data_IF_631964437907
#
_entry.id   IF_631964437907
#
_cell.length_a   1.000
_cell.length_b   1.000
_cell.length_c   1.000
_cell.angle_alpha   90.00
_cell.angle_beta   90.00
_cell.angle_gamma   90.00
#
_symmetry.space_group_name_H-M   'P 1'
#
loop_
_entity.id
_entity.type
_entity.pdbx_description
1 polymer ?
#
# COMPACT_ATOMS: atom_id res chain seq x y z
N UNK A 1 19.37 2.10 -9.35
CA UNK A 1 18.37 2.11 -8.54
C UNK A 1 16.86 1.41 -8.34
N UNK A 2 17.39 0.15 -8.30
CA UNK A 2 15.76 -0.76 -8.32
C UNK A 2 14.94 -0.57 -6.64
N UNK A 3 14.09 0.47 -6.97
CA UNK A 3 13.30 0.48 -5.98
C UNK A 3 12.64 -0.93 -5.77
N UNK A 4 12.31 -1.35 -4.34
CA UNK A 4 11.87 -2.36 -4.29
C UNK A 4 9.95 -2.33 -4.33
N UNK A 5 9.21 -2.25 -5.57
CA UNK A 5 7.98 -1.76 -5.61
C UNK A 5 7.49 -2.25 -4.82
N UNK A 6 7.13 -2.04 -3.83
CA UNK A 6 6.39 -2.19 -2.42
C UNK A 6 4.63 -2.50 -2.38
N UNK A 7 4.57 -3.46 -3.16
CA UNK A 7 2.67 -3.61 -3.10
C UNK A 7 2.10 -4.16 -2.12
N UNK A 8 0.99 -3.19 -1.89
CA UNK A 8 0.21 -3.28 -1.03
C UNK A 8 -1.26 -3.76 -1.14
N UNK A 9 -0.97 -5.05 -0.60
CA UNK A 9 -2.43 -5.62 -0.86
C UNK A 9 -3.51 -5.27 0.17
N UNK A 10 -4.68 -5.57 -0.26
CA UNK A 10 -6.35 -5.46 0.63
C UNK A 10 -6.24 -5.61 1.30
N UNK A 11 -5.60 -6.79 2.01
CA UNK A 11 -4.99 -7.20 3.64
C UNK A 11 -4.21 -5.67 4.24
N UNK A 12 -3.37 -5.10 3.61
CA UNK A 12 -2.87 -3.83 4.27
C UNK A 12 -3.35 -2.89 4.27
N UNK A 13 -4.08 -2.52 3.30
CA UNK A 13 -5.51 -1.67 2.57
C UNK A 13 -6.73 -1.62 3.55
N UNK A 14 -7.08 -2.43 4.46
CA UNK A 14 -7.88 -3.06 5.26
C UNK A 14 -7.66 -2.45 6.39
N UNK A 15 -6.25 -3.13 6.83
CA UNK A 15 -5.53 -2.53 8.27
C UNK A 15 -5.18 -0.85 8.38
N UNK A 16 -5.21 -0.50 7.30
CA UNK A 16 -4.65 1.12 7.39
C UNK A 16 -5.90 1.83 7.05
N UNK A 17 -7.29 1.34 6.67
CA UNK A 17 -8.06 2.31 6.17
C UNK A 17 -9.17 1.94 7.49
N UNK A 18 -9.00 0.66 7.93
CA UNK A 18 -9.69 -0.01 9.20
C UNK A 18 -10.93 -0.69 8.78
N UNK A 19 -11.30 -0.64 7.39
CA UNK A 19 -12.54 -0.97 6.65
C UNK A 19 -12.58 -2.68 6.21
N UNK A 20 -13.15 -3.36 6.76
CA UNK A 20 -13.53 -4.59 6.45
C UNK A 20 -13.97 -4.84 5.33
N UNK A 21 -14.58 -4.05 4.30
CA UNK A 21 -15.14 -4.24 2.84
C UNK A 21 -14.60 -4.32 2.09
N UNK A 22 -14.53 -5.10 0.70
CA UNK A 22 -13.50 -4.56 -0.55
C UNK A 22 -14.19 -2.93 -1.06
N UNK A 23 -15.07 -3.36 -0.80
CA UNK A 23 -16.05 -1.97 -1.45
C UNK A 23 -15.72 -0.75 -0.94
N UNK A 24 -15.71 -0.92 0.31
CA UNK A 24 -15.69 0.20 1.60
C UNK A 24 -13.92 0.84 1.21
N UNK A 25 -12.81 0.08 1.17
CA UNK A 25 -11.96 0.25 1.10
C UNK A 25 -11.55 0.85 -0.60
N UNK A 26 -12.31 0.50 -1.51
CA UNK A 26 -11.64 0.85 -3.12
C UNK A 26 -12.48 2.33 -2.77
N UNK A 27 -13.65 2.79 -2.33
CA UNK A 27 -14.38 3.95 -2.21
C UNK A 27 -13.40 5.05 -0.75
N UNK A 28 -13.13 4.48 0.25
CA UNK A 28 -11.76 5.13 0.81
C UNK A 28 -10.93 5.57 0.07
N UNK A 29 -10.39 4.62 -1.00
CA UNK A 29 -8.47 4.85 -1.40
C UNK A 29 -9.16 5.95 -2.54
N UNK A 30 -10.12 5.72 -3.30
CA UNK A 30 -10.59 6.63 -4.78
C UNK A 30 -10.90 8.10 -3.88
N UNK A 31 -11.57 8.08 -2.77
CA UNK A 31 -11.64 9.24 -1.59
C UNK A 31 -10.47 10.28 -1.61
N UNK A 32 -9.18 9.29 -0.88
CA UNK A 32 -8.10 9.46 -0.96
C UNK A 32 -7.39 10.08 -2.01
N UNK A 33 -7.82 9.81 -3.38
CA UNK A 33 -6.91 9.52 -4.74
C UNK A 33 -5.91 8.80 -4.49
N UNK A 34 -5.95 7.91 -3.63
CA UNK A 34 -5.12 6.29 -4.09
C UNK A 34 -5.37 5.76 -5.20
N UNK A 35 -4.36 5.19 -6.30
CA UNK A 35 -4.63 4.60 -7.30
C UNK A 35 -4.15 3.33 -7.08
N UNK A 36 -5.64 2.66 -6.80
CA UNK A 36 -6.06 1.27 -7.10
C UNK A 36 -5.85 0.31 -8.46
N UNK A 37 -5.20 -0.43 -8.22
CA UNK A 37 -5.48 -1.57 -9.27
C UNK A 37 -6.35 -2.61 -9.09
N UNK A 38 -6.85 -3.21 -9.60
CA UNK A 38 -8.15 -4.38 -9.55
C UNK A 38 -6.90 -5.59 -10.18
N UNK A 39 -6.66 -6.78 -8.54
CA UNK A 39 -6.03 -7.97 -9.05
C UNK A 39 -7.34 -9.00 -8.49
N UNK A 40 -6.80 -10.03 -8.65
CA UNK A 40 -7.63 -11.71 -8.74
C UNK A 40 -7.66 -11.35 -6.95
N UNK A 41 -7.23 -11.17 -6.24
CA UNK A 41 -7.35 -11.17 -4.48
C UNK A 41 -7.76 -10.09 -4.20
N UNK A 42 -7.97 -8.53 -4.88
CA UNK A 42 -8.93 -7.59 -4.48
C UNK A 42 -7.88 -6.22 -5.01
N UNK A 43 -8.94 -5.23 -5.02
CA UNK A 43 -7.94 -3.71 -4.94
C UNK A 43 -6.51 -3.88 -4.30
N UNK A 44 -5.23 -4.09 -5.27
CA UNK A 44 -3.92 -3.12 -4.76
C UNK A 44 -3.58 -1.91 -5.24
N UNK A 45 -2.45 -1.98 -4.25
CA UNK A 45 -1.82 -0.29 -4.65
C UNK A 45 -0.64 -0.45 -4.06
N UNK A 46 0.14 0.40 -4.92
CA UNK A 46 2.08 1.13 -4.55
C UNK A 46 2.05 1.51 -3.04
N UNK A 47 2.96 1.34 -2.70
CA UNK A 47 3.57 2.26 -1.32
C UNK A 47 3.43 3.34 -1.62
N UNK A 48 3.92 4.01 -2.82
CA UNK A 48 4.21 5.09 -2.99
C UNK A 48 2.94 5.94 -3.59
N UNK A 49 1.82 5.06 -4.16
CA UNK A 49 0.60 5.61 -4.12
C UNK A 49 0.06 5.96 -3.27
N UNK A 50 -0.12 5.42 -2.28
CA UNK A 50 -0.56 5.44 -1.35
C UNK A 50 0.39 6.77 -0.26
N UNK A 51 1.25 6.73 -0.04
CA UNK A 51 2.22 7.62 0.18
C UNK A 51 2.00 9.22 -0.16
N UNK A 52 1.74 8.92 -1.65
CA UNK A 52 1.40 10.28 -2.56
C UNK A 52 -0.25 11.08 -2.33
N UNK A 53 -1.01 9.57 -1.88
CA UNK A 53 -1.98 10.26 -1.80
C UNK A 53 -2.82 10.57 -0.16
N UNK A 54 -1.52 9.82 0.70
CA UNK A 54 -1.67 10.26 2.11
C UNK A 54 -0.97 11.87 1.99
N UNK A 55 -0.33 12.20 1.32
CA UNK A 55 0.34 13.32 1.77
C UNK A 55 1.71 12.93 2.42
N UNK A 56 1.94 11.78 2.83
CA UNK A 56 3.61 11.28 3.50
C UNK A 56 4.77 11.87 2.65
N UNK A 57 5.52 12.65 3.42
CA UNK A 57 6.57 12.79 2.28
C UNK A 57 7.22 11.18 2.50
N UNK A 58 7.77 10.95 1.00
CA UNK A 58 8.81 10.04 0.49
C UNK A 58 10.29 10.52 1.15
N UNK A 59 10.01 10.36 2.69
CA UNK A 59 11.38 9.94 3.37
C UNK A 59 11.52 8.56 2.45
N UNK A 60 12.59 7.76 2.53
CA UNK A 60 13.27 6.62 2.55
C UNK A 60 12.73 6.25 3.79
N UNK A 61 11.82 5.36 4.77
CA UNK A 61 11.74 5.08 5.94
C UNK A 61 12.01 4.09 5.08
N UNK A 62 13.23 3.80 5.43
CA UNK A 62 14.05 2.24 6.27
C UNK A 62 13.25 1.18 6.79
N UNK A 63 12.74 0.66 5.36
CA UNK A 63 11.90 -1.08 5.80
C UNK A 63 12.82 -2.16 4.72
N UNK A 64 14.15 -1.67 4.55
CA UNK A 64 15.14 -2.70 3.91
C UNK A 64 15.77 -3.28 5.45
N UNK A 65 15.12 -3.93 6.24
CA UNK A 65 15.49 -4.58 7.07
C UNK A 65 14.99 -5.61 7.08
N UNK A 66 14.45 -6.62 5.66
CA UNK A 66 15.17 -8.41 5.86
C UNK A 66 16.25 -8.62 5.81
N UNK A 67 16.94 -7.98 6.77
CA UNK A 67 17.96 -8.90 7.26
C UNK A 67 17.89 -10.28 7.05
N UNK A 68 18.69 -10.87 5.89
CA UNK A 68 18.26 -12.44 5.90
C UNK A 68 19.34 -12.41 7.05
N UNK A 69 19.26 -13.08 8.27
CA UNK A 69 19.82 -13.96 8.99
C UNK A 69 19.48 -15.52 8.62
N UNK A 70 20.10 -15.70 7.93
CA UNK A 70 20.15 -17.47 7.80
C UNK A 70 21.67 -17.58 7.37
N UNK A 71 22.25 -17.66 9.09
CA UNK A 71 23.18 -18.42 9.59
C UNK A 71 23.11 -19.75 10.31
#
# INVERSE_FOLDING_TARGET
MDQPNHIIDADHLRKISGKKSVAAIRRWASRQGIRCGDGAAGPWTTLEALNFALGVPISPAANDSYGGDIL
#
